data_IF_855546672597
#
_entry.id   IF_855546672597
#
_cell.length_a   1.000
_cell.length_b   1.000
_cell.length_c   1.000
_cell.angle_alpha   90.00
_cell.angle_beta   90.00
_cell.angle_gamma   90.00
#
_symmetry.space_group_name_H-M   'P 1'
#
loop_
_entity.id
_entity.type
_entity.pdbx_description
1 polymer ?
#
# COMPACT_ATOMS: atom_id res chain seq x y z
N UNK A 1 -6.26 14.00 17.83
CA UNK A 1 -6.02 13.19 16.95
C UNK A 1 -5.08 11.76 16.75
N UNK A 2 -4.20 11.90 17.38
CA UNK A 2 -3.33 10.94 17.49
C UNK A 2 -4.15 10.01 18.67
N UNK A 3 -5.24 9.91 19.52
CA UNK A 3 -5.57 9.14 20.29
C UNK A 3 -6.82 8.49 19.56
N UNK A 4 -7.52 8.87 19.06
CA UNK A 4 -8.43 8.59 18.21
C UNK A 4 -8.16 7.35 17.05
N UNK A 5 -7.16 8.10 16.56
CA UNK A 5 -6.24 6.87 15.54
C UNK A 5 -5.95 5.46 16.09
N UNK A 6 -5.41 5.72 17.35
CA UNK A 6 -5.05 4.81 18.30
C UNK A 6 -5.42 3.79 18.94
N UNK A 7 -7.31 4.41 19.25
CA UNK A 7 -8.32 3.53 19.61
C UNK A 7 -8.88 3.27 18.43
N UNK A 8 -9.11 3.77 17.32
CA UNK A 8 -9.73 2.88 16.31
C UNK A 8 -8.73 1.81 16.13
N UNK A 9 -7.67 1.96 15.38
CA UNK A 9 -6.54 1.09 15.08
C UNK A 9 -6.44 0.15 15.85
N UNK A 10 -6.83 -0.05 17.53
CA UNK A 10 -6.88 -1.09 18.49
C UNK A 10 -8.10 -2.23 17.82
N UNK A 11 -9.33 -1.48 17.42
CA UNK A 11 -10.13 -2.25 17.56
C UNK A 11 -10.34 -3.28 16.41
N UNK A 12 -9.25 -2.88 15.15
CA UNK A 12 -8.83 -3.74 14.17
C UNK A 12 -7.98 -5.05 14.44
N UNK A 13 -6.84 -4.39 15.26
CA UNK A 13 -6.07 -4.89 16.10
C UNK A 13 -6.29 -6.14 16.93
N UNK A 14 -7.16 -6.22 17.58
CA UNK A 14 -7.82 -7.11 18.57
C UNK A 14 -8.93 -8.16 17.52
N UNK A 15 -9.50 -7.66 15.92
CA UNK A 15 -10.15 -8.82 15.74
C UNK A 15 -8.99 -10.32 15.67
N UNK A 16 -9.64 -11.35 15.46
CA UNK A 16 -9.07 -12.55 15.48
C UNK A 16 -10.22 -13.13 14.12
N UNK A 17 -9.45 -13.37 13.09
CA UNK A 17 -10.08 -13.90 11.62
C UNK A 17 -9.66 -14.84 11.46
N UNK A 18 -8.80 -15.86 12.33
CA UNK A 18 -8.52 -17.30 12.09
C UNK A 18 -7.75 -17.93 10.99
N UNK A 19 -8.62 -18.90 10.11
CA UNK A 19 -8.10 -19.18 8.65
C UNK A 19 -7.44 -17.64 8.18
N UNK A 20 -8.75 -16.72 7.88
CA UNK A 20 -8.48 -15.50 7.27
C UNK A 20 -7.13 -14.51 7.49
N UNK A 21 -6.27 -15.35 8.26
CA UNK A 21 -5.01 -14.16 8.17
C UNK A 21 -3.81 -14.56 7.26
N UNK A 22 -4.07 -16.16 6.50
CA UNK A 22 -3.55 -16.18 5.41
C UNK A 22 -3.80 -15.36 4.42
N UNK A 23 -5.20 -15.52 4.04
CA UNK A 23 -5.61 -14.58 2.42
C UNK A 23 -5.19 -13.22 2.76
N UNK A 24 -5.25 -12.53 4.00
CA UNK A 24 -4.92 -10.80 4.47
C UNK A 24 -3.16 -11.06 4.13
N UNK A 25 -2.55 -11.91 4.26
CA UNK A 25 -1.31 -11.90 4.55
C UNK A 25 -0.76 -11.13 2.70
N UNK A 26 -1.46 -11.68 1.76
CA UNK A 26 -0.98 -11.34 0.43
C UNK A 26 -1.74 -9.80 0.09
N UNK A 27 -2.36 -9.36 0.31
CA UNK A 27 -2.73 -7.58 0.07
C UNK A 27 -1.77 -7.41 1.30
N UNK A 28 -1.43 -7.66 2.38
CA UNK A 28 0.04 -6.90 3.62
C UNK A 28 0.79 -7.30 2.95
N UNK A 29 1.51 -7.59 2.21
CA UNK A 29 2.60 -7.91 1.68
C UNK A 29 3.04 -7.90 0.05
N UNK A 30 2.16 -7.55 -0.63
CA UNK A 30 2.04 -7.32 -2.39
C UNK A 30 2.77 -6.42 -2.68
N UNK A 31 2.50 -5.33 -1.57
CA UNK A 31 3.13 -4.04 -1.78
C UNK A 31 5.05 -3.25 -1.41
N UNK A 32 5.02 -4.33 -1.01
CA UNK A 32 6.55 -4.41 0.08
C UNK A 32 7.68 -4.05 -0.90
N UNK A 33 8.56 -3.30 -0.71
CA UNK A 33 9.82 -3.44 -1.35
C UNK A 33 10.32 -4.72 -2.26
N UNK A 34 10.67 -5.93 -1.58
CA UNK A 34 10.54 -7.11 -1.94
C UNK A 34 9.91 -8.02 -3.24
N UNK A 35 8.75 -7.63 -3.04
CA UNK A 35 7.57 -7.95 -3.67
C UNK A 35 7.35 -6.88 -5.00
N UNK A 36 7.29 -5.83 -4.72
CA UNK A 36 7.13 -4.13 -5.45
C UNK A 36 7.91 -4.62 -7.17
N UNK A 37 8.92 -5.00 -7.45
CA UNK A 37 9.18 -5.47 -8.64
C UNK A 37 9.05 -6.65 -9.34
N UNK A 38 8.48 -7.37 -9.03
CA UNK A 38 7.91 -8.91 -9.62
C UNK A 38 6.36 -8.28 -9.81
N UNK A 39 5.75 -7.20 -9.23
CA UNK A 39 4.59 -7.10 -9.47
C UNK A 39 4.50 -6.13 -10.90
N UNK A 40 5.77 -5.15 -10.51
CA UNK A 40 5.66 -4.36 -11.44
C UNK A 40 6.29 -5.23 -13.35
N UNK A 41 7.20 -6.29 -13.12
CA UNK A 41 7.60 -6.89 -14.60
C UNK A 41 6.02 -7.36 -14.75
N UNK A 42 5.37 -8.20 -14.09
CA UNK A 42 4.10 -8.69 -14.13
C UNK A 42 2.97 -7.85 -14.84
N UNK A 43 3.36 -6.66 -14.38
CA UNK A 43 2.81 -5.36 -15.33
C UNK A 43 3.17 -5.27 -16.38
N UNK A 44 4.18 -4.88 -16.83
CA UNK A 44 5.11 -4.79 -18.06
C UNK A 44 4.76 -6.05 -19.10
N UNK A 45 4.54 -7.08 -18.14
CA UNK A 45 4.22 -8.24 -19.27
C UNK A 45 3.18 -8.44 -20.28
N UNK A 46 2.09 -8.21 -19.13
CA UNK A 46 0.65 -8.02 -19.32
C UNK A 46 0.33 -6.73 -20.42
N UNK A 47 0.42 -5.52 -19.51
CA UNK A 47 0.24 -4.04 -20.27
C UNK A 47 0.98 -3.42 -20.96
N UNK A 48 2.23 -4.18 -20.80
CA UNK A 48 3.69 -3.36 -21.81
C UNK A 48 4.42 -2.61 -21.17
N UNK A 49 5.83 -3.20 -21.85
CA UNK A 49 6.80 -2.12 -20.83
C UNK A 49 6.73 -0.67 -20.66
N UNK A 50 6.27 0.26 -21.56
CA UNK A 50 5.75 1.29 -21.02
C UNK A 50 4.93 1.75 -19.84
N UNK A 51 3.52 1.11 -19.90
CA UNK A 51 3.17 1.30 -18.39
C UNK A 51 3.95 0.72 -17.33
N UNK A 52 4.32 -0.10 -17.03
CA UNK A 52 5.61 -0.70 -16.06
C UNK A 52 6.90 0.00 -16.10
N UNK A 53 7.36 1.06 -17.16
CA UNK A 53 8.09 2.13 -16.80
C UNK A 53 7.60 3.24 -16.28
N UNK A 54 6.40 3.46 -16.13
CA UNK A 54 5.63 4.74 -15.62
C UNK A 54 5.72 4.29 -14.06
N UNK A 55 5.05 3.03 -13.89
CA UNK A 55 4.77 2.74 -12.54
C UNK A 55 6.27 2.23 -11.92
N UNK A 56 7.09 1.95 -12.53
CA UNK A 56 8.60 1.91 -11.86
C UNK A 56 8.95 3.06 -11.39
N UNK A 57 9.28 4.27 -12.23
CA UNK A 57 9.80 5.77 -12.05
C UNK A 57 8.55 5.94 -10.61
N UNK A 58 7.04 5.96 -10.75
CA UNK A 58 6.34 6.66 -9.94
C UNK A 58 6.71 6.05 -8.54
N UNK A 59 6.59 4.38 -8.33
CA UNK A 59 7.37 3.47 -7.25
C UNK A 59 8.25 3.89 -6.46
N UNK A 60 9.85 4.66 -7.28
CA UNK A 60 10.59 5.03 -6.87
C UNK A 60 10.54 6.66 -6.34
N UNK A 61 9.82 7.24 -7.03
CA UNK A 61 9.84 8.58 -6.44
C UNK A 61 9.00 8.45 -4.91
N UNK A 62 7.58 7.60 -4.80
CA UNK A 62 7.08 6.88 -4.02
C UNK A 62 7.70 6.74 -3.15
N UNK A 63 8.48 6.09 -2.51
CA UNK A 63 9.69 5.81 -1.89
C UNK A 63 10.48 6.70 -1.45
N UNK A 64 11.07 7.46 -2.30
CA UNK A 64 11.73 9.13 -2.15
C UNK A 64 10.49 10.05 -1.64
N UNK A 65 9.51 10.02 -1.22
CA UNK A 65 8.98 10.76 -0.69
C UNK A 65 8.61 10.46 0.48
N UNK A 66 8.32 9.06 0.83
CA UNK A 66 8.17 8.48 2.21
C UNK A 66 8.98 7.84 2.69
N UNK A 67 10.46 7.54 2.57
CA UNK A 67 11.65 7.45 3.37
C UNK A 67 12.25 8.80 4.52
N UNK A 68 12.02 10.11 3.55
CA UNK A 68 12.84 10.73 4.41
C UNK A 68 11.14 11.42 5.22
N UNK A 69 9.87 10.93 5.11
CA UNK A 69 9.01 11.01 5.96
C UNK A 69 8.95 10.19 7.34
N UNK A 70 9.73 8.97 6.93
CA UNK A 70 9.26 7.79 8.40
C UNK A 70 10.43 8.92 9.34
N UNK A 71 11.54 8.99 8.78
CA UNK A 71 12.85 9.78 9.27
C UNK A 71 12.48 10.61 10.12
N UNK A 72 11.66 11.62 9.35
CA UNK A 72 11.30 12.84 9.86
C UNK A 72 9.92 13.40 10.83
N UNK A 73 9.27 11.92 10.83
CA UNK A 73 8.01 11.77 12.01
C UNK A 73 8.17 10.91 12.93
N UNK A 74 9.68 10.09 12.74
CA UNK A 74 10.04 8.95 13.24
C UNK A 74 8.61 8.65 14.29
N UNK A 75 7.39 8.19 13.95
CA UNK A 75 6.42 7.39 14.99
C UNK A 75 6.56 5.89 15.24
N UNK A 76 6.53 6.22 16.71
CA UNK A 76 6.28 4.56 16.43
C UNK A 76 5.45 3.57 15.84
N UNK A 77 5.50 2.26 16.08
CA UNK A 77 4.76 1.37 15.56
C UNK A 77 3.75 1.12 16.61
N UNK A 78 2.53 0.39 16.61
CA UNK A 78 1.55 -0.45 17.17
C UNK A 78 2.48 -1.19 18.02
N UNK A 79 2.23 -1.04 19.35
CA UNK A 79 2.53 -2.32 19.97
C UNK A 79 2.21 -3.61 19.52
N UNK A 80 3.07 -4.76 19.88
CA UNK A 80 2.97 -6.40 19.51
C UNK A 80 1.84 -6.73 19.91
N UNK A 81 0.87 -7.21 19.29
CA UNK A 81 -0.72 -7.76 19.20
C UNK A 81 -0.31 -8.50 20.40
N UNK A 82 -1.47 -8.76 21.20
CA UNK A 82 -1.90 -10.00 22.26
C UNK A 82 -2.60 -10.85 21.66
N UNK A 83 -3.27 -10.33 20.69
CA UNK A 83 -4.00 -11.59 20.17
C UNK A 83 -3.00 -12.77 19.69
N UNK A 84 -3.31 -14.07 18.85
CA UNK A 84 -2.55 -14.96 18.63
C UNK A 84 -3.01 -14.87 17.03
N UNK A 85 -2.33 -14.56 16.71
CA UNK A 85 -1.95 -14.31 15.12
C UNK A 85 -1.18 -15.62 14.18
N UNK A 86 -1.43 -16.27 13.52
CA UNK A 86 -0.90 -17.10 12.41
C UNK A 86 -0.33 -16.55 11.89
N UNK A 87 -0.03 -15.35 11.51
CA UNK A 87 1.22 -14.71 10.57
C UNK A 87 1.30 -13.49 11.52
N UNK A 88 2.58 -13.22 11.57
CA UNK A 88 3.34 -11.78 11.99
C UNK A 88 4.03 -11.15 11.11
N UNK A 89 2.99 -10.82 10.15
CA UNK A 89 3.81 -9.52 9.93
C UNK A 89 4.72 -9.08 10.09
N UNK A 90 4.81 -8.00 11.15
CA UNK A 90 5.56 -6.84 11.47
C UNK A 90 6.68 -6.98 12.47
N UNK A 91 7.30 -8.85 12.48
CA UNK A 91 8.34 -9.19 12.86
C UNK A 91 9.71 -8.88 11.90
N UNK A 92 9.26 -8.21 10.37
CA UNK A 92 10.12 -7.92 9.49
C UNK A 92 10.13 -6.40 9.78
N UNK A 93 9.31 -5.54 10.02
CA UNK A 93 9.99 -4.62 9.99
C UNK A 93 10.15 -3.57 11.35
N UNK A 94 11.35 -2.59 10.63
CA UNK A 94 12.34 -1.77 11.80
C UNK A 94 12.20 -0.83 11.90
N UNK A 95 11.59 -0.14 10.74
CA UNK A 95 11.80 1.35 10.55
C UNK A 95 10.41 2.11 11.13
N UNK A 96 10.27 3.29 11.35
CA UNK A 96 8.93 4.16 12.00
C UNK A 96 7.45 3.88 11.02
N UNK A 97 6.92 4.31 11.66
CA UNK A 97 5.75 3.67 11.14
C UNK A 97 4.35 4.23 10.18
N UNK A 98 5.11 6.15 9.89
CA UNK A 98 4.46 7.08 9.45
C UNK A 98 5.47 7.64 8.08
N UNK A 99 4.85 7.88 6.75
CA UNK A 99 4.07 6.96 6.42
C UNK A 99 3.94 5.64 6.11
N UNK A 100 2.67 4.53 5.46
CA UNK A 100 2.49 3.39 4.99
C UNK A 100 3.02 3.14 3.50
N UNK A 101 4.17 2.69 3.39
CA UNK A 101 4.67 2.83 2.22
C UNK A 101 4.06 1.57 1.45
N UNK A 102 3.84 0.49 2.04
CA UNK A 102 2.93 -0.30 1.32
C UNK A 102 1.36 -0.08 0.76
N UNK A 103 0.97 0.95 1.82
CA UNK A 103 -0.23 1.22 0.91
C UNK A 103 -0.07 2.55 0.34
N UNK A 104 1.25 3.05 0.13
CA UNK A 104 1.26 4.36 -0.85
C UNK A 104 1.37 2.92 -2.50
N UNK A 105 2.34 2.20 -2.11
CA UNK A 105 2.19 1.64 -3.54
C UNK A 105 1.28 0.43 -3.65
N UNK A 106 0.47 0.47 -2.92
CA UNK A 106 -0.97 -0.17 -3.54
C UNK A 106 -1.97 1.11 -3.96
N UNK A 107 -2.00 1.92 -4.12
CA UNK A 107 -2.74 3.24 -4.12
C UNK A 107 -1.95 3.33 -5.48
N UNK A 108 -0.62 3.70 -6.14
CA UNK A 108 0.08 4.10 -7.01
C UNK A 108 -0.19 2.75 -8.06
N UNK A 109 -0.50 1.31 -7.71
CA UNK A 109 -0.63 0.10 -8.48
C UNK A 109 -2.26 0.10 -8.68
N UNK A 110 -3.23 0.51 -7.88
CA UNK A 110 -4.59 0.49 -7.97
C UNK A 110 -4.47 1.52 -9.18
N UNK A 111 -4.33 2.84 -9.17
CA UNK A 111 -4.89 4.11 -9.92
C UNK A 111 -3.83 3.33 -11.51
N UNK A 112 -2.81 3.09 -11.65
CA UNK A 112 -1.94 2.96 -12.57
C UNK A 112 -2.37 1.44 -13.31
N UNK A 113 -3.22 0.46 -13.02
CA UNK A 113 -3.96 -0.56 -12.96
C UNK A 113 -5.41 -0.44 -13.57
N UNK A 114 -6.01 0.63 -12.87
CA UNK A 114 -7.20 1.45 -13.18
C UNK A 114 -7.67 1.78 -14.33
N UNK A 115 -6.55 3.19 -15.04
CA UNK A 115 -6.22 3.60 -15.84
C UNK A 115 -6.02 3.21 -17.44
N UNK A 116 -5.44 1.49 -16.94
CA UNK A 116 -5.25 1.00 -18.07
C UNK A 116 -6.02 -0.48 -18.92
N UNK A 117 -6.93 -0.53 -17.66
CA UNK A 117 -7.94 -1.29 -17.69
C UNK A 117 -9.10 -0.95 -18.15
N UNK A 118 -9.60 -0.20 -18.27
CA UNK A 118 -10.77 0.68 -18.41
C UNK A 118 -11.63 1.10 -17.16
N UNK A 119 -11.56 2.42 -17.26
CA UNK A 119 -11.85 3.24 -16.29
C UNK A 119 -13.45 3.50 -16.41
N UNK A 120 -13.84 3.28 -17.74
CA UNK A 120 -15.41 3.33 -17.98
C UNK A 120 -16.14 1.55 -17.74
N UNK A 121 -15.18 0.46 -17.42
CA UNK A 121 -15.64 -0.82 -16.93
C UNK A 121 -15.62 -1.16 -15.35
N UNK A 122 -16.70 -1.75 -14.73
CA UNK A 122 -16.60 -1.90 -13.44
C UNK A 122 -15.96 -2.86 -13.07
N UNK A 123 -15.03 -3.87 -13.93
CA UNK A 123 -13.94 -4.67 -13.47
C UNK A 123 -12.56 -3.81 -13.51
N UNK A 124 -12.53 -2.69 -14.01
CA UNK A 124 -11.45 -1.51 -13.91
C UNK A 124 -11.39 -1.16 -12.38
N UNK A 125 -12.46 -1.02 -11.89
CA UNK A 125 -13.49 -0.04 -10.97
C UNK A 125 -12.47 -1.23 -9.12
N UNK A 126 -12.40 -2.95 -9.47
CA UNK A 126 -12.08 -3.58 -8.54
C UNK A 126 -10.64 -3.32 -8.57
N UNK A 127 -9.98 -3.02 -9.14
CA UNK A 127 -8.33 -2.40 -8.57
C UNK A 127 -8.10 -1.12 -7.67
N UNK A 128 -8.98 -0.53 -7.54
CA UNK A 128 -9.34 0.44 -6.46
C UNK A 128 -9.50 0.19 -5.29
N UNK A 129 -9.97 -1.37 -4.60
CA UNK A 129 -10.68 -2.40 -4.05
C UNK A 129 -9.00 -2.81 -3.44
N UNK A 130 -7.96 -2.82 -3.70
CA UNK A 130 -6.40 -2.84 -3.34
C UNK A 130 -6.46 -2.14 -2.13
N UNK A 131 -6.68 -1.05 -2.39
CA UNK A 131 -6.57 0.26 -1.58
C UNK A 131 -6.39 0.15 -0.03
N UNK A 132 -7.85 -0.56 0.09
CA UNK A 132 -8.78 -0.63 1.54
C UNK A 132 -8.20 -1.94 2.08
N UNK A 133 -7.69 -2.93 1.21
CA UNK A 133 -7.77 -4.06 1.65
C UNK A 133 -6.52 -4.42 2.33
N UNK A 134 -5.64 -3.55 1.28
CA UNK A 134 -4.10 -3.13 1.82
C UNK A 134 -3.83 -2.33 3.24
N UNK A 135 -4.60 -1.77 2.85
CA UNK A 135 -4.75 -0.60 4.39
C UNK A 135 -4.84 -1.55 5.53
N UNK A 136 -6.13 -1.91 5.48
CA UNK A 136 -6.86 -3.19 6.22
C UNK A 136 -5.87 -4.19 7.30
N UNK A 137 -5.03 -4.80 6.45
CA UNK A 137 -4.07 -5.97 6.29
C UNK A 137 -3.39 -5.24 7.09
N UNK A 138 -2.48 -4.04 6.20
CA UNK A 138 -1.31 -3.40 7.66
C UNK A 138 -1.63 -3.13 8.84
N UNK A 139 -3.32 -2.33 8.74
CA UNK A 139 -3.39 -2.06 10.21
C UNK A 139 -3.71 -3.70 11.13
N UNK A 140 -4.88 -4.40 10.74
CA UNK A 140 -4.69 -5.84 11.00
C UNK A 140 -3.79 -6.81 11.63
N UNK A 141 -2.31 -6.42 11.11
CA UNK A 141 -1.46 -7.17 11.36
C UNK A 141 -0.44 -6.44 12.57
N UNK A 142 -1.20 -5.10 12.76
CA UNK A 142 -0.39 -4.26 13.76
C UNK A 142 1.16 -3.41 13.04
N UNK A 143 1.08 -3.30 11.74
CA UNK A 143 2.13 -2.92 11.13
C UNK A 143 2.50 -1.15 11.42
N UNK A 144 1.03 -1.16 11.12
CA UNK A 144 1.05 0.50 11.06
C UNK A 144 -0.38 1.23 12.06
N UNK A 145 -0.76 2.26 12.05
CA UNK A 145 -1.97 2.87 12.38
C UNK A 145 -2.66 3.27 11.08
N UNK A 146 -4.41 3.04 11.21
CA UNK A 146 -5.49 3.98 9.95
C UNK A 146 -4.54 5.19 9.72
N UNK A 147 -4.08 5.78 10.60
CA UNK A 147 -3.46 7.34 9.88
C UNK A 147 -2.09 7.06 9.04
N UNK A 148 -0.99 6.25 9.11
CA UNK A 148 -0.38 5.32 8.08
C UNK A 148 -0.75 5.47 7.05
N UNK A 149 -1.48 4.13 7.08
CA UNK A 149 -2.23 3.73 5.81
C UNK A 149 -2.90 5.13 4.81
N UNK A 150 -4.12 6.00 5.39
CA UNK A 150 -4.40 7.09 4.93
C UNK A 150 -3.59 7.68 4.06
N UNK A 151 -2.33 8.34 4.57
CA UNK A 151 -1.10 8.91 4.44
C UNK A 151 -0.46 8.57 3.42
N UNK A 152 -0.45 7.20 3.71
CA UNK A 152 0.69 6.62 2.47
C UNK A 152 -0.65 6.19 0.91
N UNK A 153 -1.14 6.19 1.11
CA UNK A 153 -2.43 5.50 0.19
C UNK A 153 -2.84 7.76 -0.73
N UNK A 154 -2.71 8.60 0.13
CA UNK A 154 -2.76 9.69 -0.41
C UNK A 154 -1.49 10.06 -0.83
N UNK A 155 -0.54 9.86 -0.56
CA UNK A 155 1.01 10.00 -1.59
C UNK A 155 1.21 9.29 -2.45
N UNK A 156 0.58 7.74 -2.13
CA UNK A 156 0.77 7.07 -3.54
C UNK A 156 -0.46 7.59 -4.92
N UNK A 157 -0.92 8.12 -4.55
CA UNK A 157 -2.33 8.56 -4.77
C UNK A 157 -2.11 9.74 -6.19
N UNK A 158 -1.34 10.88 -5.17
CA UNK A 158 -1.01 11.96 -5.33
C UNK A 158 -0.27 11.74 -6.19
N UNK A 159 0.97 10.66 -6.38
CA UNK A 159 2.06 11.16 -7.04
C UNK A 159 1.98 10.37 -8.34
N UNK A 160 1.01 8.89 -8.37
CA UNK A 160 0.74 8.53 -9.80
C UNK A 160 -0.52 9.14 -10.67
N UNK A 161 -1.10 10.23 -9.57
CA UNK A 161 -1.82 11.34 -10.81
C UNK A 161 -1.10 11.73 -11.45
N UNK A 162 0.04 12.85 -11.05
CA UNK A 162 0.58 13.58 -11.58
C UNK A 162 1.92 12.67 -12.49
N UNK A 163 2.17 11.49 -12.53
CA UNK A 163 2.55 10.61 -13.54
C UNK A 163 1.77 10.41 -14.75
N UNK A 164 0.34 10.01 -14.24
CA UNK A 164 -0.94 10.04 -15.11
C UNK A 164 -1.03 10.79 -16.26
N UNK A 165 -0.94 12.34 -15.73
CA UNK A 165 -0.98 13.54 -16.05
C UNK A 165 0.24 13.89 -17.62
N UNK A 166 1.54 13.32 -16.68
CA UNK A 166 2.97 14.10 -17.59
C UNK A 166 2.60 12.60 -18.71
N UNK A 167 2.31 11.70 -18.49
CA UNK A 167 3.02 10.50 -19.15
C UNK A 167 1.51 9.70 -20.03
N UNK A 168 0.68 10.58 -20.37
CA UNK A 168 -0.45 10.00 -20.88
C UNK A 168 -0.27 9.85 -22.27
N UNK A 169 0.82 10.37 -22.88
CA UNK A 169 0.72 10.67 -24.40
C UNK A 169 1.99 9.36 -24.19
N UNK A 170 2.75 9.29 -23.44
CA UNK A 170 3.41 7.83 -23.49
C UNK A 170 2.86 6.19 -23.65
N UNK A 171 2.26 6.30 -22.74
CA UNK A 171 1.14 5.18 -22.56
C UNK A 171 0.27 4.82 -23.55
N UNK A 172 -0.18 5.96 -24.48
CA UNK A 172 -1.49 5.67 -25.21
C UNK A 172 -0.29 5.16 -26.14
#
# INVERSE_FOLDING_TARGET
MRYLDRSASRLIHDLALGPLDYLLVVPGMAFGVYVMPFTLAAIGLWLGWKVAAVGIAASITTVAITDPLKLYFSRERPEPLTAIRRVRIRKFVKNPSFPSGDSAQAALIALLLWSNCGVDDWRGNLWLGLVPLCMFARVYFGAHWIGDTIAGAAIGACVMLVYQGLFASFVA
#
